data_IF_896130825235
#
_entry.id   IF_896130825235
#
_cell.length_a   1.000
_cell.length_b   1.000
_cell.length_c   1.000
_cell.angle_alpha   90.00
_cell.angle_beta   90.00
_cell.angle_gamma   90.00
#
_symmetry.space_group_name_H-M   'P 1'
#
loop_
_entity.id
_entity.type
_entity.pdbx_description
1 polymer ?
#
# COMPACT_ATOMS: atom_id res chain seq x y z
N UNK A 1 18.83 -13.01 5.43
CA UNK A 1 18.74 -12.48 3.88
C UNK A 1 17.07 -13.36 3.67
N UNK A 2 17.00 -14.45 4.02
CA UNK A 2 14.99 -15.07 4.44
C UNK A 2 14.29 -14.32 4.34
N UNK A 3 14.39 -13.78 5.97
CA UNK A 3 13.26 -12.61 6.97
C UNK A 3 13.07 -11.33 5.79
N UNK A 4 13.89 -10.99 5.86
CA UNK A 4 13.90 -9.44 4.79
C UNK A 4 12.49 -9.72 3.37
N UNK A 5 12.58 -11.12 2.72
CA UNK A 5 12.24 -11.42 1.75
C UNK A 5 10.15 -11.67 1.79
N UNK A 6 9.98 -12.20 3.14
CA UNK A 6 8.79 -12.43 3.53
C UNK A 6 8.32 -10.85 3.85
N UNK A 7 8.94 -9.80 4.67
CA UNK A 7 8.25 -8.99 4.70
C UNK A 7 8.37 -8.09 3.34
N UNK A 8 9.11 -8.48 2.47
CA UNK A 8 8.81 -7.50 1.57
C UNK A 8 7.83 -7.92 0.52
N UNK A 9 7.97 -8.97 0.53
CA UNK A 9 6.16 -9.61 0.00
C UNK A 9 5.03 -8.97 0.39
N UNK A 10 4.83 -8.81 1.55
CA UNK A 10 3.81 -8.56 2.60
C UNK A 10 3.35 -7.19 1.71
N UNK A 11 4.74 -6.41 1.52
CA UNK A 11 4.47 -4.95 1.63
C UNK A 11 4.20 -4.37 -0.28
N UNK A 12 4.90 -5.70 -0.63
CA UNK A 12 4.17 -5.31 -2.32
C UNK A 12 2.78 -5.91 -2.61
N UNK A 13 2.39 -6.70 -1.74
CA UNK A 13 0.70 -7.59 -2.21
C UNK A 13 -0.27 -6.48 -1.77
N UNK A 14 0.01 -5.94 -0.36
CA UNK A 14 -0.81 -5.27 0.34
C UNK A 14 -0.84 -3.91 -0.38
N UNK A 15 0.50 -3.37 -0.90
CA UNK A 15 0.35 -2.12 -1.57
C UNK A 15 -0.34 -2.46 -2.89
N UNK A 16 -0.32 -3.35 -3.50
CA UNK A 16 -0.70 -3.27 -4.92
C UNK A 16 -2.37 -3.60 -4.58
N UNK A 17 -3.01 -4.18 -3.28
CA UNK A 17 -4.79 -3.75 -3.09
C UNK A 17 -4.42 -2.83 -2.87
N UNK A 18 -3.84 -1.58 -2.29
CA UNK A 18 -4.24 -0.42 -1.80
C UNK A 18 -4.65 0.62 -3.11
N UNK A 19 -3.52 0.15 -3.84
CA UNK A 19 -3.78 0.64 -5.48
C UNK A 19 -5.03 0.61 -5.98
N UNK A 20 -5.18 -0.88 -6.06
CA UNK A 20 -6.45 -1.09 -6.54
C UNK A 20 -7.56 -0.42 -6.34
N UNK A 21 -7.90 -0.39 -4.45
CA UNK A 21 -8.65 0.14 -3.68
C UNK A 21 -9.00 1.32 -3.72
N UNK A 22 -7.85 2.62 -4.16
CA UNK A 22 -7.76 3.59 -4.35
C UNK A 22 -8.55 4.29 -5.39
N UNK A 23 -8.52 3.63 -6.63
CA UNK A 23 -9.03 3.73 -7.76
C UNK A 23 -10.91 3.85 -7.59
N UNK A 24 -11.32 2.96 -6.44
CA UNK A 24 -12.09 2.69 -6.67
C UNK A 24 -12.87 3.88 -5.57
N UNK A 25 -12.20 3.96 -4.82
CA UNK A 25 -13.00 4.73 -3.20
C UNK A 25 -12.60 6.24 -3.74
N UNK A 26 -11.76 6.91 -3.99
CA UNK A 26 -11.08 7.82 -3.60
C UNK A 26 -12.25 8.34 -5.16
N UNK A 27 -13.11 9.40 -4.44
CA UNK A 27 -14.05 10.16 -5.23
C UNK A 27 -13.94 11.68 -5.81
N UNK A 28 -13.11 11.79 -5.14
CA UNK A 28 -12.66 13.74 -5.42
C UNK A 28 -11.30 13.74 -5.98
N UNK A 29 -11.47 13.97 -7.37
CA UNK A 29 -10.00 14.07 -7.80
C UNK A 29 -10.23 15.53 -8.36
N UNK A 30 -9.72 16.07 -7.17
CA UNK A 30 -9.15 17.49 -7.22
C UNK A 30 -8.11 18.03 -7.68
N UNK A 31 -8.30 18.18 -9.37
CA UNK A 31 -7.02 19.32 -9.51
C UNK A 31 -6.13 18.09 -9.95
N UNK A 32 -6.22 17.31 -11.72
CA UNK A 32 -6.34 16.04 -12.47
C UNK A 32 -4.51 17.04 -13.15
N UNK A 33 -3.78 17.67 -12.30
CA UNK A 33 -2.64 18.18 -13.03
C UNK A 33 -1.75 17.08 -13.37
N UNK A 34 -1.54 15.97 -12.70
CA UNK A 34 -0.36 15.01 -12.73
C UNK A 34 -1.50 13.93 -13.04
N UNK A 35 -1.69 12.92 -13.88
CA UNK A 35 -2.58 11.79 -14.18
C UNK A 35 -1.42 11.14 -14.83
N UNK A 36 -0.94 9.70 -14.83
CA UNK A 36 -0.40 8.80 -14.65
C UNK A 36 -1.04 7.08 -15.38
N UNK A 37 -1.11 6.69 -16.06
CA UNK A 37 -1.97 5.32 -16.09
C UNK A 37 -3.57 5.73 -15.98
N UNK A 38 -4.42 6.77 -16.04
CA UNK A 38 -5.71 7.07 -15.60
C UNK A 38 -5.43 7.21 -14.10
N UNK A 39 -4.78 7.29 -12.83
CA UNK A 39 -4.46 7.26 -11.96
C UNK A 39 -3.96 8.64 -11.67
N UNK A 40 -4.16 9.64 -11.00
CA UNK A 40 -4.56 10.55 -10.19
C UNK A 40 -3.03 10.57 -9.59
N UNK A 41 -2.09 11.94 -9.22
CA UNK A 41 -0.56 11.52 -8.22
C UNK A 41 -1.25 11.77 -7.05
N UNK A 42 -2.21 12.43 -6.45
CA UNK A 42 -2.82 12.21 -5.36
C UNK A 42 -3.63 11.11 -4.64
N UNK A 43 -3.85 10.57 -5.76
CA UNK A 43 -5.01 8.81 -5.55
C UNK A 43 -3.48 8.31 -5.13
N UNK A 44 -2.51 8.16 -6.10
CA UNK A 44 -1.58 7.06 -6.24
C UNK A 44 -0.58 7.57 -4.52
N UNK A 45 -0.79 8.97 -4.27
CA UNK A 45 0.53 8.83 -2.88
C UNK A 45 -0.63 8.37 -1.89
N UNK A 46 -1.73 8.68 -1.80
CA UNK A 46 -2.87 8.22 -0.76
C UNK A 46 -2.82 6.50 -0.82
N UNK A 47 -3.00 6.30 -1.71
CA UNK A 47 -3.12 4.62 -1.60
C UNK A 47 -2.08 4.01 -1.38
N UNK A 48 -0.49 4.53 -1.51
CA UNK A 48 0.61 4.10 -1.20
C UNK A 48 1.22 4.26 0.19
N UNK A 49 0.56 5.55 0.68
CA UNK A 49 0.98 5.73 2.09
C UNK A 49 -0.06 4.78 2.88
N UNK A 50 -1.74 5.00 2.45
CA UNK A 50 -2.44 3.67 3.21
C UNK A 50 -1.42 2.24 2.95
N UNK A 51 -1.26 1.61 2.06
CA UNK A 51 -0.58 0.69 1.87
C UNK A 51 0.77 0.42 2.55
N UNK A 52 1.44 1.24 2.73
CA UNK A 52 2.27 1.67 4.18
C UNK A 52 2.11 1.47 5.32
N UNK A 53 1.19 1.84 5.60
CA UNK A 53 0.27 2.02 7.20
C UNK A 53 0.13 0.83 7.46
N UNK A 54 -0.91 0.51 6.72
CA UNK A 54 -1.18 -1.42 6.69
C UNK A 54 -0.14 -2.12 6.55
N UNK A 55 0.35 -2.39 5.87
CA UNK A 55 1.81 -3.28 5.59
C UNK A 55 2.25 -3.36 6.45
N UNK A 56 3.07 -2.13 7.64
CA UNK A 56 3.53 -1.87 8.94
C UNK A 56 3.14 -2.46 9.71
N UNK A 57 1.56 -2.35 9.94
CA UNK A 57 0.73 -2.73 10.78
C UNK A 57 0.92 -4.24 11.23
N UNK A 58 0.39 -4.74 9.40
CA UNK A 58 0.08 -6.53 9.34
C UNK A 58 1.57 -7.08 9.65
N UNK A 59 2.60 -5.96 9.14
CA UNK A 59 4.61 -6.91 10.26
C UNK A 59 4.42 -7.00 11.47
N UNK A 60 4.15 -5.50 12.07
CA UNK A 60 4.40 -5.82 13.33
C UNK A 60 3.36 -6.84 14.41
N UNK A 61 2.16 -6.79 13.61
CA UNK A 61 0.94 -7.79 14.13
C UNK A 61 1.43 -9.61 14.22
N UNK A 62 1.84 -9.54 12.99
CA UNK A 62 2.68 -11.07 12.97
C UNK A 62 3.94 -11.33 13.65
N UNK A 63 4.72 -10.03 13.74
CA UNK A 63 5.35 -10.48 14.50
C UNK A 63 5.41 -10.41 16.57
N UNK A 64 3.75 -9.92 16.74
CA UNK A 64 3.77 -10.02 17.63
C UNK A 64 3.15 -11.54 17.70
N UNK A 65 2.74 -12.17 16.49
CA UNK A 65 2.55 -13.68 16.69
C UNK A 65 3.52 -14.29 16.86
N UNK A 66 4.49 -14.29 16.96
CA UNK A 66 6.19 -14.81 16.47
C UNK A 66 5.73 -15.89 14.69
N UNK A 67 4.94 -15.35 14.16
CA UNK A 67 4.87 -15.79 12.55
C UNK A 67 5.91 -15.57 11.77
N UNK A 68 6.72 -14.14 12.40
CA UNK A 68 7.64 -13.81 10.99
C UNK A 68 8.52 -13.09 12.24
N UNK A 69 9.86 -13.52 12.44
CA UNK A 69 10.73 -13.10 13.24
C UNK A 69 11.70 -11.46 12.47
#
# INVERSE_FOLDING_TARGET
MLIAVSTNIIFIVVNTICVILGKYSVQNKKNESYSIANINLAELLASMSLGHIISSATVLGLKSLNLIQ
#
